data_IF_364057895168
#
_entry.id   IF_364057895168
#
_cell.length_a   1.000
_cell.length_b   1.000
_cell.length_c   1.000
_cell.angle_alpha   90.00
_cell.angle_beta   90.00
_cell.angle_gamma   90.00
#
_symmetry.space_group_name_H-M   'P 1'
#
loop_
_entity.id
_entity.type
_entity.pdbx_description
1 polymer ?
#
# COMPACT_ATOMS: atom_id res chain seq x y z
N UNK A 1 1.97 7.24 3.37
CA UNK A 1 1.58 7.60 4.78
C UNK A 1 1.15 6.05 5.70
N UNK A 2 1.48 5.65 6.42
CA UNK A 2 1.06 4.23 7.51
C UNK A 2 0.45 4.55 8.97
N UNK A 3 -0.43 4.81 9.00
CA UNK A 3 -1.28 5.42 10.59
C UNK A 3 -1.47 4.28 11.29
N UNK A 4 -1.51 3.91 13.02
CA UNK A 4 -2.50 3.37 13.81
C UNK A 4 -2.95 4.85 14.68
N UNK A 5 -4.64 5.12 14.35
CA UNK A 5 -5.22 5.76 15.07
C UNK A 5 -5.41 5.97 16.80
N UNK A 6 -5.13 4.38 16.71
CA UNK A 6 -5.11 3.96 18.08
C UNK A 6 -4.18 4.55 19.25
N UNK A 7 -3.00 4.74 18.65
CA UNK A 7 -1.61 4.38 18.74
C UNK A 7 -1.45 6.45 18.89
N UNK A 8 -1.90 6.65 17.99
CA UNK A 8 -2.29 8.73 18.23
C UNK A 8 -2.57 8.94 19.44
N UNK A 9 -3.80 8.29 19.69
CA UNK A 9 -4.68 8.44 21.02
C UNK A 9 -6.11 8.48 20.63
N UNK A 10 -6.96 9.87 21.48
CA UNK A 10 -8.34 10.28 21.13
C UNK A 10 -7.88 11.39 20.20
N UNK A 11 -8.35 11.26 19.16
CA UNK A 11 -8.28 12.75 18.29
C UNK A 11 -9.74 13.20 17.89
N UNK A 12 -9.96 14.00 18.44
CA UNK A 12 -11.48 14.80 18.24
C UNK A 12 -11.72 14.89 17.09
N UNK A 13 -12.72 14.39 15.99
CA UNK A 13 -12.89 14.86 14.87
C UNK A 13 -12.32 13.38 13.53
N UNK A 14 -11.57 12.45 14.68
CA UNK A 14 -11.06 11.20 14.30
C UNK A 14 -9.98 11.09 13.39
N UNK A 15 -10.04 10.10 12.24
CA UNK A 15 -8.67 10.17 11.05
C UNK A 15 -9.12 11.61 10.19
N UNK A 16 -10.31 12.38 9.93
CA UNK A 16 -10.44 13.42 9.05
C UNK A 16 -9.20 14.26 9.85
N UNK A 17 -9.35 15.11 11.22
CA UNK A 17 -8.52 15.75 12.05
C UNK A 17 -7.34 15.80 11.20
N UNK A 18 -6.70 14.36 11.02
CA UNK A 18 -5.42 13.83 11.24
C UNK A 18 -5.07 14.39 9.69
N UNK A 19 -5.92 14.11 8.63
CA UNK A 19 -5.84 14.19 7.24
C UNK A 19 -5.44 15.35 6.95
N UNK A 20 -6.49 16.31 7.55
CA UNK A 20 -6.11 17.92 7.92
C UNK A 20 -4.89 18.23 8.30
N UNK A 21 -4.65 17.81 9.52
CA UNK A 21 -3.31 18.61 10.09
C UNK A 21 -1.99 18.40 9.34
N UNK A 22 -2.12 16.96 8.52
CA UNK A 22 -1.07 16.24 7.84
C UNK A 22 -1.04 17.12 5.93
N UNK A 23 -2.12 17.38 6.21
CA UNK A 23 -2.04 18.15 4.58
C UNK A 23 -1.94 20.04 4.84
N UNK A 24 -1.93 20.51 6.27
CA UNK A 24 -1.59 21.77 5.96
C UNK A 24 -0.20 21.68 6.50
N UNK A 25 0.87 20.63 7.10
CA UNK A 25 1.71 20.38 7.24
C UNK A 25 2.91 20.29 6.26
N UNK A 26 2.13 19.26 5.12
CA UNK A 26 2.28 19.57 4.03
C UNK A 26 2.62 20.65 3.21
N UNK A 27 1.52 21.99 3.33
CA UNK A 27 1.26 22.82 2.58
C UNK A 27 0.99 22.46 1.60
N UNK A 28 0.12 23.68 0.37
CA UNK A 28 -0.52 23.93 -1.16
C UNK A 28 0.71 22.93 -1.65
N UNK A 29 1.53 22.57 -1.62
CA UNK A 29 2.68 22.27 -2.96
C UNK A 29 2.36 20.86 -2.59
N UNK A 30 2.30 20.23 -1.64
CA UNK A 30 2.51 19.22 -1.01
C UNK A 30 1.63 17.49 -1.32
N UNK A 31 1.53 16.83 -1.05
CA UNK A 31 0.92 15.30 -1.36
C UNK A 31 1.08 14.33 -0.59
N UNK A 32 0.01 14.36 0.23
CA UNK A 32 -0.13 12.94 0.72
C UNK A 32 -0.91 11.81 0.01
N UNK A 33 -0.15 10.30 0.61
CA UNK A 33 -0.14 9.48 -0.22
C UNK A 33 -0.53 8.61 0.56
N UNK A 34 -1.59 7.60 0.30
CA UNK A 34 -1.57 6.23 1.22
C UNK A 34 -1.82 4.83 0.58
N UNK A 35 -1.54 3.66 0.59
CA UNK A 35 -1.96 2.73 0.27
C UNK A 35 -3.22 2.17 0.87
N UNK A 36 -4.36 1.95 -0.30
CA UNK A 36 -6.06 1.51 -0.48
C UNK A 36 -5.58 0.14 -0.41
N UNK A 37 -5.21 -0.73 -0.28
CA UNK A 37 -5.38 -2.24 -0.62
C UNK A 37 -7.10 -2.58 -0.59
N UNK A 38 -6.82 -3.59 -0.84
CA UNK A 38 -8.60 -4.25 -1.61
C UNK A 38 -7.81 -5.46 -1.45
N UNK A 39 -7.82 -5.95 -0.43
CA UNK A 39 -7.01 -7.63 -0.41
C UNK A 39 -8.15 -8.85 -0.39
N UNK A 40 -9.66 -8.50 -0.28
CA UNK A 40 -10.74 -9.40 -0.65
C UNK A 40 -11.05 -9.83 -2.31
N UNK A 41 -10.46 -8.60 -2.98
CA UNK A 41 -10.42 -8.49 -4.60
C UNK A 41 -9.25 -9.77 -4.76
N UNK A 42 -9.35 -10.73 -4.94
CA UNK A 42 -7.51 -11.67 -4.69
C UNK A 42 -8.64 -13.55 -4.44
N UNK A 43 -7.86 -13.86 -4.75
CA UNK A 43 -8.06 -15.31 -4.50
C UNK A 43 -7.12 -16.64 -3.75
N UNK A 44 -5.94 -15.45 -3.28
CA UNK A 44 -4.42 -15.79 -2.11
C UNK A 44 -4.40 -14.90 -1.06
N UNK A 45 -5.28 -14.03 -0.79
CA UNK A 45 -5.18 -13.15 -0.16
C UNK A 45 -5.95 -13.67 1.22
N UNK A 46 -4.97 -13.62 2.35
CA UNK A 46 -5.71 -14.11 3.77
C UNK A 46 -7.35 -13.43 4.08
N UNK A 47 -7.73 -12.34 3.72
CA UNK A 47 -8.74 -11.71 3.67
C UNK A 47 -9.81 -12.47 2.75
N UNK A 48 -9.49 -13.27 1.56
CA UNK A 48 -10.58 -13.85 0.58
C UNK A 48 -10.54 -15.14 1.29
N UNK A 49 -9.09 -15.73 1.45
CA UNK A 49 -9.29 -17.64 1.96
C UNK A 49 -9.91 -17.60 3.02
N UNK A 50 -9.72 -16.72 4.41
CA UNK A 50 -10.44 -16.54 5.90
C UNK A 50 -12.19 -16.37 5.39
N UNK A 51 -12.71 -15.84 4.28
CA UNK A 51 -14.03 -15.77 3.66
C UNK A 51 -14.51 -16.96 3.67
N UNK A 52 -13.98 -17.95 2.55
CA UNK A 52 -14.16 -19.04 1.94
C UNK A 52 -13.99 -20.11 2.91
N UNK A 53 -13.34 -20.10 4.15
CA UNK A 53 -13.34 -20.97 4.76
C UNK A 53 -14.51 -21.86 5.74
N UNK A 54 -14.35 -23.28 5.63
CA UNK A 54 -15.61 -24.07 5.63
C UNK A 54 -16.72 -24.12 4.29
N UNK A 55 -16.30 -23.09 3.68
CA UNK A 55 -17.52 -23.22 2.24
C UNK A 55 -16.75 -24.61 1.15
N UNK A 56 -18.55 -25.58 1.09
CA UNK A 56 -18.07 -26.36 -0.43
C UNK A 56 -17.85 -25.53 -1.47
N UNK A 57 -17.26 -26.69 -2.28
CA UNK A 57 -17.41 -26.48 -3.82
C UNK A 57 -18.07 -25.39 -4.71
N UNK A 58 -19.46 -25.90 -4.64
CA UNK A 58 -20.41 -25.42 -4.93
C UNK A 58 -20.43 -23.52 -4.37
N UNK A 59 -20.63 -23.91 -3.09
CA UNK A 59 -20.32 -22.56 -2.51
C UNK A 59 -19.28 -21.43 -2.93
N UNK A 60 -18.36 -22.10 -3.14
CA UNK A 60 -16.71 -21.37 -3.92
C UNK A 60 -17.03 -20.52 -5.00
N UNK A 61 -17.55 -21.82 -6.06
CA UNK A 61 -17.78 -21.21 -7.27
C UNK A 61 -18.82 -20.40 -7.56
N UNK A 62 -19.82 -20.28 -6.65
CA UNK A 62 -20.71 -19.18 -6.61
C UNK A 62 -20.66 -17.77 -6.32
N UNK A 63 -19.80 -17.91 -5.17
CA UNK A 63 -18.73 -16.96 -4.44
C UNK A 63 -18.31 -16.12 -4.92
N UNK A 64 -16.99 -16.93 -5.96
CA UNK A 64 -16.11 -16.62 -7.06
C UNK A 64 -17.19 -15.87 -8.11
N UNK A 65 -17.71 -16.35 -8.48
CA UNK A 65 -18.69 -16.11 -9.74
C UNK A 65 -19.95 -14.53 -9.43
N UNK A 66 -19.82 -14.39 -8.11
CA UNK A 66 -20.91 -13.11 -7.41
C UNK A 66 -19.47 -11.87 -7.48
N UNK A 67 -18.36 -12.31 -7.24
CA UNK A 67 -17.36 -10.88 -6.73
C UNK A 67 -17.63 -10.29 -7.73
N UNK A 68 -17.78 -8.70 -7.12
CA UNK A 68 -17.81 -7.22 -8.07
C UNK A 68 -16.20 -7.19 -8.70
N UNK A 69 -16.11 -6.27 -9.33
CA UNK A 69 -15.06 -5.64 -10.09
C UNK A 69 -14.58 -4.75 -8.99
N UNK A 70 -13.33 -4.21 -9.18
CA UNK A 70 -12.68 -3.39 -8.54
C UNK A 70 -13.32 -2.03 -9.42
N UNK A 71 -13.85 -1.26 -8.01
CA UNK A 71 -13.89 0.31 -8.71
C UNK A 71 -13.04 1.38 -7.99
N UNK A 72 -12.27 2.00 -8.28
CA UNK A 72 -11.64 3.17 -8.05
C UNK A 72 -12.55 4.01 -7.15
N UNK A 73 -13.63 4.22 -7.19
CA UNK A 73 -14.68 5.51 -6.70
C UNK A 73 -15.33 4.52 -5.29
N UNK A 74 -15.89 3.89 -5.63
CA UNK A 74 -16.75 2.21 -5.16
C UNK A 74 -16.03 1.70 -3.94
N UNK A 75 -15.07 0.64 -4.79
CA UNK A 75 -14.28 -0.05 -3.95
C UNK A 75 -14.17 0.11 -2.21
N UNK A 76 -14.08 -0.11 -0.99
CA UNK A 76 -13.94 0.28 0.06
C UNK A 76 -12.37 -0.41 0.13
N UNK A 77 -11.09 0.29 0.56
CA UNK A 77 -10.25 -0.04 1.21
C UNK A 77 -10.85 -1.11 2.23
N UNK A 78 -9.54 -2.10 3.04
CA UNK A 78 -9.72 -2.79 3.80
C UNK A 78 -8.42 -3.37 4.45
N UNK A 79 -8.32 -3.34 5.51
CA UNK A 79 -6.64 -3.98 6.02
C UNK A 79 -5.73 -3.22 6.47
N UNK A 80 -5.41 -1.65 5.83
CA UNK A 80 -4.61 -0.88 6.00
C UNK A 80 -5.16 0.02 7.11
N UNK A 81 -6.26 -0.25 8.08
CA UNK A 81 -6.63 1.22 9.12
C UNK A 81 -7.89 1.89 8.21
N UNK A 82 -8.57 3.00 9.11
CA UNK A 82 -9.31 3.88 9.47
C UNK A 82 -9.07 4.92 7.92
N UNK A 83 -7.11 5.50 8.56
CA UNK A 83 -7.10 6.58 7.91
C UNK A 83 -6.89 6.26 6.16
N UNK A 84 -6.29 5.78 5.43
CA UNK A 84 -7.02 5.18 3.94
C UNK A 84 -7.75 5.71 3.26
N UNK A 85 -9.10 4.92 4.10
CA UNK A 85 -10.22 4.92 3.70
C UNK A 85 -10.96 6.66 3.29
N UNK A 86 -10.30 7.54 4.97
CA UNK A 86 -11.10 8.66 5.26
C UNK A 86 -10.04 9.74 3.81
N UNK A 87 -8.44 9.17 3.97
CA UNK A 87 -8.04 9.98 2.48
C UNK A 87 -8.68 9.65 1.02
N UNK A 88 -9.04 8.66 1.23
CA UNK A 88 -9.67 8.47 -0.41
C UNK A 88 -11.18 8.79 -0.25
N UNK A 89 -11.88 9.02 0.42
CA UNK A 89 -12.98 9.79 0.37
C UNK A 89 -13.14 11.27 0.55
N UNK A 90 -12.16 11.48 0.83
CA UNK A 90 -11.30 13.22 0.92
C UNK A 90 -11.79 13.87 -0.39
N UNK A 91 -12.47 14.75 -0.98
CA UNK A 91 -13.19 15.66 -2.02
C UNK A 91 -11.45 16.31 -2.36
N UNK A 92 -11.52 15.87 -3.80
CA UNK A 92 -10.39 16.18 -4.43
C UNK A 92 -9.08 15.03 -4.57
N UNK A 93 -9.38 13.75 -3.82
CA UNK A 93 -8.47 12.90 -3.48
C UNK A 93 -8.73 11.75 -5.45
N UNK A 94 -7.34 11.78 -5.53
CA UNK A 94 -7.76 10.70 -6.84
C UNK A 94 -6.92 9.14 -5.84
N UNK A 95 -7.75 7.80 -7.05
CA UNK A 95 -7.05 6.54 -6.54
C UNK A 95 -6.70 5.83 -7.71
N UNK A 96 -5.60 5.15 -7.55
CA UNK A 96 -5.19 4.11 -8.73
C UNK A 96 -5.90 2.90 -8.89
N UNK A 97 -5.88 2.55 -10.34
CA UNK A 97 -6.61 1.22 -10.51
C UNK A 97 -6.37 0.34 -10.41
N UNK A 98 -5.06 -0.17 -10.05
CA UNK A 98 -4.93 -1.43 -9.40
C UNK A 98 -5.80 -2.23 -8.48
N UNK A 99 -6.36 -3.38 -9.39
CA UNK A 99 -7.59 -4.39 -8.60
C UNK A 99 -7.46 -4.82 -7.30
N UNK A 100 -6.60 -5.02 -6.84
CA UNK A 100 -5.44 -5.15 -4.95
C UNK A 100 -4.58 -4.12 -4.22
N UNK A 101 -3.60 -3.73 -5.04
CA UNK A 101 -2.84 -2.93 -3.96
C UNK A 101 -3.15 -1.15 -4.85
N UNK A 102 -3.89 -0.65 -5.11
CA UNK A 102 -4.35 0.98 -5.08
C UNK A 102 -3.78 1.80 -4.25
N UNK A 103 -3.64 2.92 -4.60
CA UNK A 103 -2.99 3.98 -3.74
C UNK A 103 -4.40 5.38 -3.87
N UNK A 104 -4.61 5.92 -2.46
CA UNK A 104 -5.03 6.98 -2.43
C UNK A 104 -4.04 8.16 -2.62
N UNK A 105 -3.88 9.27 -3.53
CA UNK A 105 -3.36 10.54 -3.34
C UNK A 105 -4.58 12.17 -3.04
N UNK A 106 -3.97 12.83 -2.34
CA UNK A 106 -4.56 14.03 -1.89
C UNK A 106 -3.68 14.94 -1.87
N UNK A 107 -3.47 16.22 -3.26
CA UNK A 107 -2.78 17.12 -3.14
C UNK A 107 -1.85 17.47 -4.57
N UNK A 108 -1.33 18.48 -4.76
CA UNK A 108 -0.88 18.80 -6.18
C UNK A 108 -0.53 18.14 -7.12
N UNK A 109 0.40 17.09 -6.43
CA UNK A 109 0.87 15.67 -7.14
C UNK A 109 0.09 14.83 -7.63
N UNK A 110 -0.80 14.59 -7.16
CA UNK A 110 -2.24 13.49 -6.86
C UNK A 110 -2.28 12.52 -8.12
N UNK A 111 -2.48 13.28 -9.34
CA UNK A 111 -2.69 13.05 -10.37
C UNK A 111 -1.60 11.99 -11.13
N UNK A 112 -0.50 12.79 -10.85
CA UNK A 112 0.92 12.36 -11.37
C UNK A 112 1.16 11.01 -10.74
N UNK A 113 1.13 10.84 -9.65
CA UNK A 113 1.53 9.57 -9.05
C UNK A 113 0.47 8.37 -9.19
N UNK A 114 -0.80 8.71 -9.25
CA UNK A 114 -1.70 7.48 -9.15
C UNK A 114 -1.85 6.99 -10.57
N UNK A 115 -2.01 7.98 -11.77
CA UNK A 115 -2.20 7.97 -13.16
C UNK A 115 -1.36 6.38 -13.46
N UNK A 116 -1.80 5.46 -14.70
CA UNK A 116 -1.23 4.87 -15.06
C UNK A 116 -0.75 3.66 -14.50
N UNK A 117 -1.59 3.51 -13.28
CA UNK A 117 -0.48 1.94 -12.32
C UNK A 117 -1.28 0.81 -12.97
N UNK A 118 -0.09 0.33 -13.65
CA UNK A 118 -0.55 -0.92 -14.70
C UNK A 118 -1.10 -2.01 -14.11
N UNK A 119 -2.19 -2.95 -14.41
CA UNK A 119 -3.02 -3.63 -13.58
C UNK A 119 -2.04 -4.75 -13.09
N UNK A 120 -0.90 -5.29 -13.98
CA UNK A 120 -0.19 -6.41 -14.10
C UNK A 120 1.21 -6.55 -13.21
N UNK A 121 1.13 -5.10 -12.17
CA UNK A 121 1.90 -4.91 -11.86
C UNK A 121 1.30 -4.29 -10.11
N UNK A 122 1.60 -4.78 -8.81
CA UNK A 122 1.19 -4.40 -7.23
C UNK A 122 1.81 -2.98 -7.06
N UNK A 123 3.51 -3.42 -7.16
CA UNK A 123 3.82 -2.38 -6.69
C UNK A 123 5.38 -1.96 -6.88
N UNK A 124 5.98 -2.51 -8.69
CA UNK A 124 7.24 -2.44 -8.69
C UNK A 124 7.37 -0.99 -10.29
N UNK A 125 7.59 -1.23 -10.59
CA UNK A 125 8.00 0.35 -11.64
C UNK A 125 7.07 0.94 -12.52
N UNK A 126 6.45 0.00 -12.72
CA UNK A 126 4.64 0.72 -13.36
C UNK A 126 3.97 1.07 -12.17
N UNK A 127 4.33 1.18 -10.75
CA UNK A 127 3.09 1.31 -9.47
C UNK A 127 3.62 2.98 -9.03
N UNK A 128 2.63 3.32 -8.17
CA UNK A 128 2.73 4.53 -7.66
C UNK A 128 4.00 4.45 -6.63
N UNK A 129 4.15 3.81 -5.94
CA UNK A 129 5.87 3.44 -5.36
C UNK A 129 7.26 3.91 -6.29
N UNK A 130 6.96 3.65 -7.58
CA UNK A 130 8.31 3.94 -8.29
C UNK A 130 8.11 5.41 -8.63
N UNK A 131 7.25 6.23 -8.53
CA UNK A 131 6.66 7.38 -9.36
C UNK A 131 7.36 7.84 -7.99
N UNK A 132 6.79 7.50 -6.33
CA UNK A 132 7.16 8.27 -5.35
C UNK A 132 8.64 8.14 -4.80
N UNK A 133 9.09 7.07 -5.60
CA UNK A 133 10.81 7.36 -5.56
C UNK A 133 11.47 8.40 -6.32
N UNK A 134 10.77 8.08 -7.54
CA UNK A 134 11.21 9.43 -8.18
C UNK A 134 11.04 10.74 -7.79
N UNK A 135 10.66 10.94 -7.14
CA UNK A 135 9.60 12.46 -6.56
C UNK A 135 10.35 12.59 -5.13
N UNK A 136 11.09 11.57 -5.01
CA UNK A 136 12.07 11.73 -3.48
C UNK A 136 11.40 11.66 -2.59
N UNK A 137 10.27 11.12 -2.41
CA UNK A 137 9.46 10.85 -1.34
C UNK A 137 9.71 10.81 -0.17
N UNK A 138 9.13 11.20 0.88
CA UNK A 138 9.20 10.92 2.23
C UNK A 138 7.77 9.40 2.64
N UNK A 139 8.32 8.63 3.32
CA UNK A 139 7.25 7.70 4.21
C UNK A 139 7.23 8.26 5.93
N UNK A 140 6.29 8.62 6.01
CA UNK A 140 5.89 8.79 7.38
C UNK A 140 4.73 7.58 7.87
N UNK A 141 5.75 7.08 8.90
CA UNK A 141 5.08 5.96 9.91
C UNK A 141 4.76 6.47 11.08
N UNK A 142 3.32 6.15 11.28
CA UNK A 142 2.82 7.21 12.61
C UNK A 142 1.87 6.14 13.62
N UNK A 143 3.18 5.63 14.55
CA UNK A 143 2.64 4.38 15.30
C UNK A 143 2.20 3.40 14.97
N UNK A 144 2.75 2.99 13.51
CA UNK A 144 2.91 1.71 12.71
C UNK A 144 5.17 1.62 12.64
N UNK A 145 4.89 0.22 12.51
CA UNK A 145 6.59 0.00 12.23
C UNK A 145 6.92 -0.35 10.85
N UNK A 146 7.95 -0.48 10.42
CA UNK A 146 8.33 -1.51 9.05
C UNK A 146 7.55 -2.38 8.39
N UNK A 147 7.02 -3.09 9.03
CA UNK A 147 5.92 -4.32 9.08
C UNK A 147 4.76 -3.89 7.94
N UNK A 148 4.78 -2.28 8.39
CA UNK A 148 3.29 -1.88 7.21
C UNK A 148 3.71 -1.25 6.28
N UNK A 149 5.19 -0.84 6.32
CA UNK A 149 6.04 0.14 5.23
C UNK A 149 5.73 -0.67 3.64
N UNK A 150 4.22 -0.30 3.16
CA UNK A 150 4.49 -0.65 1.55
C UNK A 150 6.17 -0.25 0.79
N UNK A 151 6.38 0.60 1.11
CA UNK A 151 7.89 1.07 0.04
C UNK A 151 8.46 -0.09 0.22
N UNK A 152 8.66 -0.74 1.27
CA UNK A 152 9.96 -2.13 1.18
C UNK A 152 9.30 -3.27 -0.10
N UNK A 153 8.50 -3.38 -0.50
CA UNK A 153 7.61 -3.69 -1.54
C UNK A 153 8.77 -3.03 -2.96
N UNK A 154 8.62 -2.52 -3.38
CA UNK A 154 9.48 -2.02 -4.23
C UNK A 154 10.83 -2.33 -4.10
N UNK A 155 11.46 -2.41 -3.28
CA UNK A 155 13.29 -3.27 -2.96
C UNK A 155 13.06 -4.45 -3.58
N UNK A 156 11.61 -5.26 -2.68
CA UNK A 156 11.37 -6.84 -3.75
C UNK A 156 11.37 -6.74 -4.82
N UNK A 157 11.45 -5.49 -5.80
CA UNK A 157 11.61 -5.89 -7.51
C UNK A 157 12.64 -5.48 -7.59
N UNK A 158 13.98 -4.74 -6.86
CA UNK A 158 15.04 -4.54 -7.09
C UNK A 158 16.35 -4.91 -6.65
N UNK A 159 15.71 -5.91 -5.63
CA UNK A 159 16.80 -7.04 -4.81
C UNK A 159 17.64 -7.91 -5.63
N UNK A 160 17.45 -8.07 -6.93
CA UNK A 160 18.21 -9.33 -7.52
C UNK A 160 17.78 -8.88 -9.21
N UNK A 161 18.23 -9.57 -9.81
CA UNK A 161 18.06 -8.87 -11.56
C UNK A 161 16.61 -9.89 -11.99
N UNK A 162 16.66 -11.31 -11.35
CA UNK A 162 15.55 -11.88 -10.95
C UNK A 162 14.38 -12.36 -9.65
N UNK A 163 14.12 -11.13 -9.54
CA UNK A 163 13.34 -11.52 -8.24
C UNK A 163 12.44 -13.04 -8.45
N UNK A 164 11.60 -13.51 -7.44
CA UNK A 164 10.56 -14.87 -7.41
C UNK A 164 9.65 -14.15 -8.39
N UNK A 165 8.54 -14.35 -9.32
CA UNK A 165 7.14 -14.31 -9.35
C UNK A 165 6.03 -15.61 -9.06
N UNK A 166 5.05 -15.11 -9.08
CA UNK A 166 3.81 -15.65 -8.85
C UNK A 166 2.62 -15.46 -9.69
N UNK A 167 1.80 -16.31 -9.75
CA UNK A 167 0.10 -16.02 -10.73
C UNK A 167 -0.39 -15.37 -9.26
N UNK A 168 -1.29 -14.37 -9.72
CA UNK A 168 -2.18 -13.46 -9.06
C UNK A 168 -3.30 -13.82 -9.62
N UNK A 169 -4.50 -13.51 -9.44
CA UNK A 169 -5.63 -13.35 -10.04
C UNK A 169 -6.87 -12.39 -9.20
N UNK A 170 -7.47 -11.58 -9.82
CA UNK A 170 -8.30 -10.24 -8.91
C UNK A 170 -9.57 -10.19 -10.32
N UNK A 171 -10.71 -9.74 -9.85
CA UNK A 171 -11.94 -9.20 -10.25
C UNK A 171 -11.85 -7.62 -11.10
N UNK A 172 -11.51 -7.71 -12.27
CA UNK A 172 -11.51 -6.40 -13.02
C UNK A 172 -13.01 -6.33 -13.73
N UNK A 173 -13.19 -4.87 -14.33
CA UNK A 173 -14.15 -4.20 -15.02
C UNK A 173 -13.35 -4.75 -16.16
N UNK A 174 -14.27 -5.76 -17.27
CA UNK A 174 -13.78 -5.89 -18.65
C UNK A 174 -14.98 -6.05 -19.61
N UNK A 175 -15.53 -4.84 -20.24
CA UNK A 175 -16.82 -4.90 -21.32
C UNK A 175 -17.99 -4.82 -20.81
N UNK A 176 -18.17 -3.88 -19.68
CA UNK A 176 -18.88 -3.57 -19.02
C UNK A 176 -19.26 -4.88 -17.79
N UNK A 177 -18.71 -5.77 -17.97
CA UNK A 177 -18.78 -6.62 -17.03
C UNK A 177 -17.90 -7.37 -15.92
N UNK A 178 -18.07 -8.29 -14.74
CA UNK A 178 -17.10 -8.43 -13.74
C UNK A 178 -16.23 -9.52 -14.61
N UNK A 179 -14.52 -9.67 -14.29
CA UNK A 179 -14.32 -10.64 -15.26
C UNK A 179 -13.11 -10.84 -14.60
N UNK A 180 -12.86 -12.27 -13.66
CA UNK A 180 -11.61 -12.98 -13.19
C UNK A 180 -10.39 -13.05 -14.47
N UNK A 181 -9.59 -12.39 -14.09
CA UNK A 181 -8.53 -11.76 -14.25
C UNK A 181 -6.93 -12.48 -13.74
N UNK A 182 -6.04 -12.78 -14.33
CA UNK A 182 -4.92 -13.47 -13.83
C UNK A 182 -3.52 -12.74 -15.01
N UNK A 183 -2.35 -13.14 -13.93
CA UNK A 183 -1.37 -12.22 -14.22
C UNK A 183 -0.46 -12.62 -13.35
N UNK A 184 1.35 -12.74 -13.72
CA UNK A 184 2.18 -13.05 -12.95
C UNK A 184 3.31 -11.68 -12.65
N UNK A 185 3.38 -11.61 -11.04
CA UNK A 185 3.98 -10.19 -10.30
C UNK A 185 5.32 -11.17 -9.35
N UNK A 186 6.07 -10.10 -8.75
CA UNK A 186 6.91 -10.80 -7.73
C UNK A 186 6.35 -11.19 -6.66
N UNK A 187 6.63 -12.48 -5.71
CA UNK A 187 5.96 -12.09 -4.60
C UNK A 187 6.54 -11.49 -3.59
N UNK A 188 5.38 -10.73 -3.31
CA UNK A 188 5.46 -10.04 -2.08
C UNK A 188 5.57 -10.62 -0.93
N UNK A 189 6.51 -10.24 0.17
CA UNK A 189 6.79 -10.96 1.30
C UNK A 189 7.29 -9.79 2.36
N UNK A 190 6.57 -9.69 3.04
CA UNK A 190 6.61 -9.01 4.50
C UNK A 190 7.38 -9.50 5.31
N UNK A 191 7.66 -10.77 5.28
CA UNK A 191 8.41 -11.52 6.68
C UNK A 191 8.94 -10.92 7.42
N UNK A 192 10.27 -10.02 6.80
CA UNK A 192 11.33 -10.20 7.27
C UNK A 192 11.29 -7.60 7.05
N UNK A 193 10.28 -7.50 6.73
CA UNK A 193 10.23 -6.06 6.92
C UNK A 193 10.72 -5.59 8.42
N UNK A 194 10.52 -6.20 9.25
CA UNK A 194 10.71 -5.51 10.72
C UNK A 194 12.11 -5.62 10.55
N UNK A 195 13.09 -6.39 10.27
CA UNK A 195 14.31 -6.91 10.13
C UNK A 195 15.59 -6.07 9.78
N UNK A 196 15.26 -5.64 8.43
CA UNK A 196 15.49 -4.59 7.44
C UNK A 196 15.31 -3.33 7.83
N UNK A 197 13.74 -2.81 8.61
CA UNK A 197 13.78 -1.70 9.00
C UNK A 197 14.65 -1.39 10.22
N UNK A 198 14.88 -2.88 11.25
CA UNK A 198 15.38 -2.40 12.21
C UNK A 198 16.97 -1.85 11.93
N UNK A 199 17.70 -2.63 10.80
CA UNK A 199 19.02 -2.31 10.15
C UNK A 199 18.91 -0.71 9.52
N UNK A 200 17.94 -0.20 9.13
CA UNK A 200 17.89 0.84 8.97
C UNK A 200 17.65 1.80 10.06
N UNK A 201 17.14 1.65 10.75
CA UNK A 201 16.82 2.63 12.14
C UNK A 201 18.28 2.91 12.98
N UNK A 202 19.50 1.83 12.54
CA UNK A 202 20.54 2.33 12.75
C UNK A 202 21.11 3.27 12.48
N UNK A 203 20.97 3.92 11.26
CA UNK A 203 21.10 4.81 10.44
C UNK A 203 21.11 6.00 10.72
N UNK A 204 21.98 7.34 10.20
CA UNK A 204 21.22 9.22 10.08
C UNK A 204 20.07 8.98 9.55
N UNK A 205 19.27 8.35 9.01
CA UNK A 205 18.30 8.86 7.93
C UNK A 205 17.20 8.72 8.24
N UNK A 206 17.00 8.75 9.57
CA UNK A 206 15.70 8.19 10.23
C UNK A 206 15.40 9.53 11.30
N UNK A 207 14.35 9.92 11.05
CA UNK A 207 14.00 11.30 11.93
C UNK A 207 13.03 10.65 12.84
N UNK A 208 12.79 10.94 14.14
CA UNK A 208 12.19 10.24 14.85
C UNK A 208 11.23 11.22 15.60
N UNK A 209 9.87 11.29 15.95
CA UNK A 209 8.90 12.16 16.54
C UNK A 209 8.15 11.67 17.50
N UNK A 210 7.18 12.35 18.18
CA UNK A 210 5.77 11.75 18.41
C UNK A 210 4.86 12.76 18.26
N UNK A 211 3.77 12.06 17.85
CA UNK A 211 2.56 12.51 16.91
C UNK A 211 1.24 12.27 18.08
N UNK A 212 0.85 12.95 19.33
CA UNK A 212 0.01 12.54 20.17
C UNK A 212 0.26 11.71 21.10
N UNK A 213 0.29 10.55 21.24
CA UNK A 213 0.82 9.38 21.63
C UNK A 213 1.57 8.63 20.88
N UNK A 214 1.64 8.52 19.93
CA UNK A 214 2.24 7.87 18.61
C UNK A 214 3.68 8.10 18.34
N UNK A 215 4.78 7.38 18.85
CA UNK A 215 5.92 7.14 18.50
C UNK A 215 6.06 6.82 16.47
N UNK A 216 6.76 7.67 16.17
CA UNK A 216 6.90 8.00 14.57
C UNK A 216 7.84 8.09 14.14
N UNK A 217 8.02 7.92 12.58
CA UNK A 217 9.32 7.61 12.22
C UNK A 217 8.75 8.56 10.59
N UNK A 218 9.68 8.90 10.33
CA UNK A 218 10.02 10.07 9.06
C UNK A 218 10.96 9.51 8.10
N UNK A 219 11.21 9.02 7.16
CA UNK A 219 11.94 8.27 6.22
C UNK A 219 12.14 8.83 4.98
N UNK A 220 13.28 9.20 4.52
CA UNK A 220 13.38 9.07 2.20
C UNK A 220 12.93 7.81 2.21
N UNK A 221 11.89 7.55 1.29
CA UNK A 221 11.38 6.83 0.31
C UNK A 221 12.45 5.76 -0.37
N UNK A 222 13.31 6.82 -1.08
CA UNK A 222 14.51 6.46 -2.12
C UNK A 222 15.13 5.87 -1.53
N UNK A 223 16.18 6.13 -0.06
CA UNK A 223 17.15 5.90 0.78
C UNK A 223 16.65 3.87 1.19
N UNK A 224 15.44 4.52 1.64
CA UNK A 224 14.74 2.98 2.32
C UNK A 224 14.75 1.61 1.10
N UNK A 225 14.16 2.36 0.28
CA UNK A 225 14.25 1.21 -1.03
C UNK A 225 15.75 0.75 -1.30
N UNK A 226 16.36 1.65 -1.71
CA UNK A 226 18.03 1.37 -2.04
C UNK A 226 18.89 0.41 -1.28
N UNK A 227 18.30 0.97 0.26
CA UNK A 227 19.02 0.17 1.24
C UNK A 227 18.43 -1.15 1.72
N UNK A 228 17.17 -1.19 1.74
CA UNK A 228 16.33 -2.80 1.14
C UNK A 228 16.66 -3.41 0.53
N UNK A 229 16.80 -3.01 -0.89
CA UNK A 229 17.23 -3.83 -1.72
C UNK A 229 18.53 -4.70 -1.39
N UNK A 230 19.73 -3.72 -1.54
CA UNK A 230 20.89 -4.54 -0.89
C UNK A 230 20.87 -5.33 0.03
N UNK A 231 19.94 -5.13 1.41
CA UNK A 231 19.78 -6.12 2.63
C UNK A 231 19.53 -7.25 2.14
N UNK A 232 18.03 -7.45 1.08
CA UNK A 232 17.25 -8.57 0.78
C UNK A 232 18.50 -9.28 0.30
N UNK A 233 19.11 -8.40 -0.78
CA UNK A 233 20.14 -8.92 -1.73
C UNK A 233 20.80 -10.32 -0.66
N UNK A 234 21.43 -9.65 -0.04
CA UNK A 234 22.52 -10.31 1.03
C UNK A 234 21.55 -11.63 2.11
N UNK A 235 20.68 -11.55 2.34
CA UNK A 235 19.58 -12.15 3.37
C UNK A 235 18.57 -12.96 2.78
N UNK A 236 17.89 -12.97 2.15
CA UNK A 236 17.18 -13.55 1.55
C UNK A 236 17.92 -14.87 0.13
N UNK A 237 17.79 -15.88 1.19
CA UNK A 237 18.31 -16.79 0.17
C UNK A 237 17.70 -17.04 -0.90
N UNK A 238 18.38 -17.73 -1.99
CA UNK A 238 17.16 -17.91 -3.50
C UNK A 238 16.69 -19.29 -3.33
#
# INVERSE_FOLDING_TARGET
MHASMRRVGRVAGGAATLVEAVSEALGPDGTLVVPTPTAENSDSSRAYLARVEGMTDAERRLHRAAMPAFDPARTPSTGAGVLPECVRLTPGALRSEHPQMSFAALGARAKVIVDGHAPHCHLGEESPLARLYDLDAEVLMLGTGYDTCTALHLAEYRYTPKPPTRGYSCVIEQDGQARWWSYEDVVLDDRDFRAVGAAFDGTAYVKRGRVGSADSRLVSLRRLVDFAAGWFAATRKR
#
